data_IF_071015398337
#
_entry.id   IF_071015398337
#
_cell.length_a   1.000
_cell.length_b   1.000
_cell.length_c   1.000
_cell.angle_alpha   90.00
_cell.angle_beta   90.00
_cell.angle_gamma   90.00
#
_symmetry.space_group_name_H-M   'P 1'
#
loop_
_entity.id
_entity.type
_entity.pdbx_description
1 polymer ?
#
# COMPACT_ATOMS: atom_id res chain seq x y z
N UNK A 1 -24.05 -4.62 10.26
CA UNK A 1 -24.40 -4.41 8.76
C UNK A 1 -25.69 -4.92 8.26
N UNK A 2 -26.05 -4.74 7.50
CA UNK A 2 -27.74 -4.79 6.80
C UNK A 2 -27.85 -5.78 5.75
N UNK A 3 -28.62 -7.06 5.67
CA UNK A 3 -28.47 -7.96 4.91
C UNK A 3 -28.89 -7.59 3.08
N UNK A 4 -27.78 -7.46 2.41
CA UNK A 4 -27.39 -7.21 0.90
C UNK A 4 -26.36 -6.48 0.77
N UNK A 5 -26.05 -5.76 1.74
CA UNK A 5 -24.91 -4.57 1.30
C UNK A 5 -23.57 -5.33 0.59
N UNK A 6 -23.21 -5.35 -0.40
CA UNK A 6 -22.00 -6.10 -0.77
C UNK A 6 -21.19 -5.13 -0.18
N UNK A 7 -20.36 -5.60 0.31
CA UNK A 7 -19.01 -5.16 1.06
C UNK A 7 -18.28 -4.78 -0.01
N UNK A 8 -17.42 -3.50 0.82
CA UNK A 8 -16.88 -2.30 -0.77
C UNK A 8 -15.56 -2.72 -0.44
N UNK A 9 -15.38 -3.64 -1.54
CA UNK A 9 -13.72 -4.74 -1.62
C UNK A 9 -12.55 -3.40 -1.34
N UNK A 10 -12.80 -2.21 -1.90
CA UNK A 10 -11.78 -1.37 -2.06
C UNK A 10 -11.93 -0.33 -0.66
N UNK A 11 -12.71 0.03 0.08
CA UNK A 11 -13.20 0.95 1.21
C UNK A 11 -11.83 0.50 2.13
N UNK A 12 -10.56 -0.27 2.24
CA UNK A 12 -9.68 -0.67 3.28
C UNK A 12 -8.85 0.66 2.86
N UNK A 13 -8.66 1.04 1.37
CA UNK A 13 -7.56 2.36 0.78
C UNK A 13 -8.14 3.31 1.56
N UNK A 14 -9.75 3.61 2.05
CA UNK A 14 -9.56 4.79 2.63
C UNK A 14 -9.75 4.78 4.33
N UNK A 15 -9.04 3.44 4.85
CA UNK A 15 -9.78 3.37 6.35
C UNK A 15 -8.32 3.01 6.66
N UNK A 16 -7.52 2.64 6.31
CA UNK A 16 -5.81 2.07 6.44
C UNK A 16 -5.11 3.58 7.19
N UNK A 17 -4.32 3.26 7.65
CA UNK A 17 -2.93 4.45 7.86
C UNK A 17 -2.13 4.10 6.54
N UNK A 18 -2.61 5.36 5.36
CA UNK A 18 -1.79 5.39 4.45
C UNK A 18 -0.51 6.10 4.96
N UNK A 19 -0.29 6.80 5.25
CA UNK A 19 0.96 7.50 5.99
C UNK A 19 2.16 6.29 6.72
N UNK A 20 1.68 5.60 7.54
CA UNK A 20 2.38 5.12 8.14
C UNK A 20 2.65 3.59 7.02
N UNK A 21 1.93 3.18 6.44
CA UNK A 21 1.91 2.24 5.62
C UNK A 21 2.54 2.06 4.43
N UNK A 22 2.94 3.46 3.29
CA UNK A 22 3.70 3.71 2.58
C UNK A 22 5.01 4.29 2.61
N UNK A 23 4.89 4.96 3.84
CA UNK A 23 6.82 4.81 4.59
C UNK A 23 6.95 3.91 4.45
N UNK A 24 6.75 2.66 5.49
CA UNK A 24 6.70 1.26 5.32
C UNK A 24 7.25 -0.06 4.15
N UNK A 25 6.49 0.75 3.11
CA UNK A 25 6.27 0.17 1.84
C UNK A 25 7.91 0.49 0.96
N UNK A 26 7.92 1.91 1.35
CA UNK A 26 9.20 3.20 0.85
C UNK A 26 10.43 2.31 1.10
N UNK A 27 10.58 1.93 2.67
CA UNK A 27 11.67 1.54 3.68
C UNK A 27 12.74 -0.06 2.89
N UNK A 28 11.27 -0.39 2.80
CA UNK A 28 11.46 -2.16 2.57
C UNK A 28 12.32 -2.09 1.19
N UNK A 29 11.39 -1.06 0.15
CA UNK A 29 12.37 -0.91 -1.54
C UNK A 29 13.57 -0.08 -1.37
N UNK A 30 13.85 0.67 -0.73
CA UNK A 30 15.07 1.43 -0.28
C UNK A 30 16.16 0.62 0.17
N UNK A 31 17.11 0.06 -0.01
CA UNK A 31 18.26 -0.50 1.07
C UNK A 31 19.35 0.75 1.78
N UNK A 32 18.43 1.86 1.27
CA UNK A 32 19.62 3.16 2.52
C UNK A 32 18.62 4.47 2.72
N UNK A 33 17.04 3.83 2.82
CA UNK A 33 16.08 5.41 2.90
C UNK A 33 15.36 4.84 4.40
N UNK A 34 15.67 5.65 4.98
CA UNK A 34 14.96 5.29 6.57
C UNK A 34 15.71 4.12 7.88
N UNK A 35 16.97 4.88 8.64
CA UNK A 35 17.71 4.30 9.66
C UNK A 35 16.27 3.98 10.64
N UNK A 36 15.03 3.28 10.14
CA UNK A 36 14.07 2.88 11.32
C UNK A 36 14.52 1.80 11.72
N UNK A 37 15.70 1.56 13.12
CA UNK A 37 15.72 1.09 13.68
C UNK A 37 14.25 -0.13 14.36
N UNK A 38 14.10 -1.07 12.94
CA UNK A 38 12.80 -1.62 13.59
C UNK A 38 13.16 -3.05 14.27
N UNK A 39 13.11 -3.52 15.35
CA UNK A 39 13.26 -4.67 15.89
C UNK A 39 12.94 -5.86 14.79
N UNK A 40 13.84 -6.54 14.77
CA UNK A 40 14.09 -7.72 13.58
C UNK A 40 13.46 -8.67 14.27
N UNK A 41 12.17 -8.77 14.72
CA UNK A 41 10.99 -9.92 14.78
C UNK A 41 10.69 -10.54 13.45
N UNK A 42 11.02 -12.05 13.20
CA UNK A 42 10.96 -13.18 12.46
C UNK A 42 9.14 -13.27 12.49
N UNK A 43 8.06 -12.53 11.76
CA UNK A 43 7.09 -12.86 12.05
C UNK A 43 6.80 -14.13 11.06
N UNK A 44 7.59 -14.77 10.18
CA UNK A 44 7.36 -15.75 9.33
C UNK A 44 9.00 -15.83 9.16
N UNK A 45 9.27 -17.47 9.58
CA UNK A 45 10.30 -18.14 9.50
C UNK A 45 10.87 -18.13 7.17
N UNK A 46 11.18 -17.49 7.12
CA UNK A 46 11.38 -16.94 5.56
C UNK A 46 12.58 -18.44 4.94
N UNK A 47 13.17 -19.11 6.00
CA UNK A 47 14.16 -20.36 6.08
C UNK A 47 13.05 -21.59 5.64
N UNK A 48 12.32 -21.56 5.89
CA UNK A 48 11.32 -22.62 5.49
C UNK A 48 11.24 -23.59 4.66
N UNK A 49 11.59 -24.81 4.63
CA UNK A 49 12.06 -25.82 3.69
C UNK A 49 10.69 -25.88 2.18
N UNK A 50 9.26 -25.73 2.54
CA UNK A 50 8.44 -25.17 2.00
C UNK A 50 8.31 -24.57 0.71
N UNK A 51 9.04 -23.27 1.24
CA UNK A 51 9.38 -21.79 0.68
C UNK A 51 10.12 -22.10 -0.32
N UNK A 52 9.72 -22.07 -1.84
CA UNK A 52 10.59 -21.82 -2.91
C UNK A 52 11.17 -20.23 -2.88
N UNK A 53 11.74 -19.84 -3.64
CA UNK A 53 12.68 -18.48 -3.77
C UNK A 53 12.02 -17.24 -3.83
N UNK A 54 10.82 -17.07 -4.40
CA UNK A 54 9.86 -15.96 -4.70
C UNK A 54 8.98 -15.77 -3.48
N UNK A 55 8.18 -17.29 -2.38
CA UNK A 55 8.04 -16.95 -1.02
C UNK A 55 9.20 -16.58 -0.34
N UNK A 56 10.23 -16.96 -0.16
CA UNK A 56 11.49 -16.48 0.47
C UNK A 56 11.81 -15.52 0.66
N UNK A 57 11.64 -14.73 -0.67
CA UNK A 57 12.03 -12.98 -0.94
C UNK A 57 11.16 -12.53 -0.44
N UNK A 58 9.52 -12.85 -0.78
CA UNK A 58 8.33 -11.86 -0.51
C UNK A 58 8.29 -12.24 1.41
N UNK A 59 8.62 -13.29 1.58
CA UNK A 59 8.72 -12.91 3.30
C UNK A 59 9.28 -12.44 3.77
N UNK A 60 10.79 -12.35 3.36
CA UNK A 60 11.95 -11.71 3.52
C UNK A 60 11.72 -10.09 3.75
N UNK A 61 10.80 -9.66 2.65
CA UNK A 61 10.00 -8.20 2.23
C UNK A 61 9.15 -8.11 3.37
N UNK A 62 8.27 -9.05 3.57
CA UNK A 62 6.92 -9.15 5.03
C UNK A 62 7.61 -8.86 5.39
N UNK A 63 8.64 -9.39 6.65
CA UNK A 63 9.00 -9.37 7.66
C UNK A 63 9.94 -7.61 8.02
N UNK A 64 10.11 -7.31 6.94
CA UNK A 64 10.77 -5.74 7.29
C UNK A 64 9.26 -5.35 7.09
N UNK A 65 8.23 -5.36 6.69
CA UNK A 65 7.54 -4.40 6.14
C UNK A 65 6.70 -3.94 7.25
N UNK A 66 6.78 -5.62 8.33
CA UNK A 66 5.71 -5.01 9.72
C UNK A 66 6.61 -4.73 10.65
N UNK A 67 7.74 -4.81 10.42
CA UNK A 67 8.53 -4.24 11.60
C UNK A 67 8.41 -2.92 11.43
N UNK A 68 8.77 -2.26 10.37
CA UNK A 68 9.12 -0.95 10.17
C UNK A 68 7.67 -0.52 10.15
N UNK A 69 6.63 -0.75 9.96
CA UNK A 69 5.16 -0.37 10.07
C UNK A 69 4.86 -0.27 11.32
N UNK A 70 5.50 -1.19 12.28
CA UNK A 70 5.10 -0.98 13.25
C UNK A 70 5.79 -0.20 14.71
N UNK A 71 7.24 -0.12 14.34
CA UNK A 71 7.91 0.95 14.17
C UNK A 71 7.59 2.90 14.04
N UNK A 72 7.05 2.71 13.08
CA UNK A 72 6.53 3.86 12.54
C UNK A 72 5.56 4.32 13.09
N UNK A 73 4.52 3.59 13.54
CA UNK A 73 3.45 3.70 14.36
C UNK A 73 3.48 3.66 15.52
N UNK A 74 4.28 2.89 16.09
CA UNK A 74 4.80 3.70 17.66
C UNK A 74 5.65 4.65 17.89
N UNK A 75 6.46 5.06 17.20
CA UNK A 75 7.00 6.63 17.28
C UNK A 75 5.98 7.76 16.74
N UNK A 76 5.31 7.31 16.21
CA UNK A 76 3.85 8.41 15.76
C UNK A 76 3.37 8.73 17.15
N UNK A 77 3.00 7.82 17.58
CA UNK A 77 2.06 8.52 19.28
C UNK A 77 0.15 7.99 18.64
N UNK A 78 0.80 7.35 17.64
CA UNK A 78 -1.14 7.16 17.05
C UNK A 78 -1.14 5.39 17.87
N UNK A 79 -2.42 5.03 17.84
CA UNK A 79 -3.12 3.63 18.32
C UNK A 79 -2.02 2.83 17.24
N UNK A 80 -1.32 2.18 17.58
CA UNK A 80 0.03 1.32 17.11
C UNK A 80 -0.52 -0.30 16.40
N UNK A 81 -1.94 -0.32 16.72
CA UNK A 81 -2.41 -1.64 16.73
C UNK A 81 -2.82 -1.39 15.18
N UNK A 82 -2.87 -2.58 14.32
CA UNK A 82 -3.69 -2.32 13.25
C UNK A 82 -4.81 -2.77 12.99
N UNK A 83 -5.54 -1.78 12.51
CA UNK A 83 -7.29 -2.02 12.10
C UNK A 83 -7.12 -3.14 11.14
N UNK A 84 -8.45 -3.85 10.55
CA UNK A 84 -8.92 -4.46 9.72
C UNK A 84 -8.40 -3.67 7.73
N UNK A 85 -8.63 -2.45 8.38
CA UNK A 85 -7.92 -2.06 6.83
C UNK A 85 -6.52 -1.93 6.76
N UNK A 86 -5.94 -1.90 7.45
CA UNK A 86 -4.35 -1.99 7.79
C UNK A 86 -4.25 -3.68 7.29
N UNK A 87 -5.13 -4.35 7.81
CA UNK A 87 -4.78 -6.34 7.36
C UNK A 87 -5.00 -6.18 5.97
N UNK A 88 -5.98 -5.90 5.31
CA UNK A 88 -6.89 -5.84 3.80
C UNK A 88 -5.52 -5.09 2.88
N UNK A 89 -4.99 -4.16 3.35
CA UNK A 89 -3.94 -3.66 2.50
C UNK A 89 -2.93 -4.68 2.89
N UNK A 90 -2.39 -5.31 4.05
CA UNK A 90 -1.03 -6.12 4.17
C UNK A 90 -1.30 -7.83 3.21
N UNK A 91 -2.36 -8.07 3.08
CA UNK A 91 -2.91 -8.67 2.00
C UNK A 91 -2.63 -8.39 0.87
N UNK A 92 -3.36 -7.30 0.14
CA UNK A 92 -3.00 -7.34 -1.25
C UNK A 92 -1.54 -6.64 -1.64
N UNK A 93 -1.10 -6.04 -0.51
CA UNK A 93 0.72 -6.02 -1.20
C UNK A 93 1.48 -7.53 -0.95
N UNK A 94 0.87 -8.51 -0.48
CA UNK A 94 1.39 -10.29 0.10
C UNK A 94 1.46 -10.85 -1.55
N UNK A 95 -0.11 -10.67 -2.00
CA UNK A 95 0.02 -10.79 -3.38
C UNK A 95 0.51 -10.59 -4.50
N UNK A 96 0.55 -9.05 -4.12
CA UNK A 96 1.33 -8.17 -5.40
C UNK A 96 2.94 -8.60 -5.23
N UNK A 97 3.29 -8.65 -4.01
CA UNK A 97 4.83 -8.95 -4.02
C UNK A 97 5.02 -10.68 -4.11
N UNK A 98 4.35 -11.60 -4.23
CA UNK A 98 4.16 -13.01 -4.84
C UNK A 98 4.46 -12.90 -6.24
N UNK A 99 3.15 -11.75 -6.70
CA UNK A 99 3.19 -11.60 -8.36
C UNK A 99 4.61 -11.25 -9.08
N UNK A 100 5.17 -10.63 -8.18
CA UNK A 100 6.41 -9.38 -8.73
C UNK A 100 7.91 -10.72 -8.70
N UNK A 101 7.28 -11.78 -8.08
CA UNK A 101 8.50 -12.77 -7.82
C UNK A 101 7.87 -13.66 -8.62
N UNK A 102 6.94 -13.86 -9.55
CA UNK A 102 6.73 -14.97 -10.48
C UNK A 102 6.12 -15.73 -9.69
N UNK A 103 5.25 -15.70 -8.69
CA UNK A 103 4.49 -16.69 -7.93
C UNK A 103 3.45 -15.99 -7.88
N UNK A 104 2.02 -16.61 -8.89
CA UNK A 104 1.01 -16.29 -9.06
C UNK A 104 -0.38 -17.40 -8.88
N UNK A 105 -0.05 -18.52 -7.84
CA UNK A 105 -0.64 -19.80 -7.48
C UNK A 105 -1.24 -19.64 -6.07
N UNK A 106 -2.34 -19.80 -5.83
CA UNK A 106 -2.94 -20.09 -4.32
C UNK A 106 -2.13 -20.63 -3.24
N UNK A 107 -1.72 -21.48 -3.73
CA UNK A 107 -0.44 -22.28 -2.67
C UNK A 107 0.91 -21.69 -2.19
N UNK A 108 1.45 -20.89 -3.32
CA UNK A 108 2.21 -19.94 -2.35
C UNK A 108 1.87 -19.12 -1.17
N UNK A 109 0.78 -18.80 -1.21
CA UNK A 109 0.04 -17.72 -0.56
C UNK A 109 -0.35 -18.48 0.81
N UNK A 110 -1.18 -19.80 0.38
CA UNK A 110 -1.60 -20.37 1.79
C UNK A 110 -0.28 -20.95 2.52
N UNK A 111 0.97 -21.42 2.00
CA UNK A 111 2.15 -21.18 2.61
C UNK A 111 2.60 -20.35 3.55
N UNK A 112 2.57 -19.22 2.68
CA UNK A 112 3.17 -18.06 3.39
C UNK A 112 1.98 -17.98 5.03
N UNK A 113 0.78 -17.93 4.47
CA UNK A 113 -0.06 -17.86 5.86
C UNK A 113 0.31 -18.56 6.72
N UNK A 114 0.23 -19.64 6.49
CA UNK A 114 0.03 -21.31 7.61
C UNK A 114 1.78 -20.56 8.13
N UNK A 115 2.71 -20.08 7.64
CA UNK A 115 4.03 -19.77 8.61
C UNK A 115 4.03 -18.57 8.59
N UNK A 116 3.17 -17.93 9.42
CA UNK A 116 2.65 -16.41 10.58
C UNK A 116 2.61 -16.98 11.34
N UNK A 117 3.70 -17.20 12.28
CA UNK A 117 4.04 -17.93 13.90
C UNK A 117 4.12 -16.75 15.12
N UNK A 118 4.62 -15.68 14.33
CA UNK A 118 4.81 -14.67 15.43
C UNK A 118 3.65 -13.24 15.34
N UNK A 119 3.52 -13.08 16.16
CA UNK A 119 3.00 -11.18 16.65
C UNK A 119 4.18 -9.95 17.35
N UNK A 120 3.54 -8.87 17.30
CA UNK A 120 4.18 -8.11 17.79
C UNK A 120 3.22 -7.36 18.75
N UNK A 121 3.23 -7.31 19.98
CA UNK A 121 2.76 -6.45 21.11
C UNK A 121 2.78 -5.25 20.90
N UNK A 122 1.07 -5.27 20.91
CA UNK A 122 0.48 -4.07 20.70
C UNK A 122 0.53 -3.08 19.20
N UNK A 123 0.99 -4.01 18.50
CA UNK A 123 0.78 -3.59 16.95
C UNK A 123 0.26 -4.94 16.07
N UNK A 124 1.03 -5.92 16.09
CA UNK A 124 0.55 -6.67 14.65
C UNK A 124 -0.04 -8.28 15.37
N UNK A 125 -1.47 -8.52 15.22
CA UNK A 125 -2.00 -9.64 15.78
C UNK A 125 -1.89 -10.63 14.04
N UNK A 126 -1.39 -11.96 14.35
CA UNK A 126 -1.18 -12.46 13.39
C UNK A 126 -2.45 -13.17 12.71
N UNK A 127 -3.33 -13.47 13.63
CA UNK A 127 -4.85 -14.23 13.43
C UNK A 127 -5.68 -13.61 12.62
N UNK A 128 -5.91 -12.23 12.29
CA UNK A 128 -6.47 -11.53 11.62
C UNK A 128 -5.88 -11.43 10.16
N UNK A 129 -4.73 -11.82 9.95
CA UNK A 129 -3.90 -11.66 8.95
C UNK A 129 -3.73 -13.34 8.46
N UNK A 130 -3.78 -14.27 9.05
CA UNK A 130 -3.97 -15.95 8.85
C UNK A 130 -5.54 -15.91 7.92
N UNK A 131 -6.48 -15.32 8.51
CA UNK A 131 -8.32 -15.54 8.08
C UNK A 131 -7.91 -15.05 6.70
N UNK A 132 -7.64 -13.74 6.57
CA UNK A 132 -7.71 -13.00 5.26
C UNK A 132 -6.84 -13.33 3.87
N UNK A 133 -5.68 -13.81 4.54
CA UNK A 133 -4.58 -14.33 3.39
C UNK A 133 -5.39 -15.54 2.46
N UNK A 134 -5.95 -14.92 1.63
CA UNK A 134 -6.62 -16.22 0.20
C UNK A 134 -6.51 -15.20 -0.83
N UNK A 135 -6.34 -15.52 -1.92
CA UNK A 135 -6.25 -15.18 -2.87
C UNK A 135 -7.19 -14.27 -3.64
N UNK A 136 -7.26 -13.28 -4.47
CA UNK A 136 -7.98 -11.79 -4.99
C UNK A 136 -8.50 -12.05 -6.56
N UNK A 137 -9.90 -12.43 -6.53
CA UNK A 137 -10.62 -12.07 -7.95
C UNK A 137 -9.55 -11.87 -8.73
N UNK A 138 -9.13 -12.28 -9.79
CA UNK A 138 -8.48 -11.72 -11.21
C UNK A 138 -8.28 -9.95 -11.54
N UNK A 139 -9.18 -9.45 -11.97
CA UNK A 139 -10.45 -8.67 -12.38
C UNK A 139 -10.41 -7.51 -10.65
N UNK A 140 -10.68 -8.15 -9.73
CA UNK A 140 -10.38 -7.40 -8.49
C UNK A 140 -9.06 -6.55 -8.37
N UNK A 141 -8.60 -7.50 -8.46
CA UNK A 141 -6.86 -7.43 -8.00
C UNK A 141 -5.97 -6.58 -9.08
N UNK A 142 -6.18 -6.56 -10.11
CA UNK A 142 -6.14 -5.67 -11.23
C UNK A 142 -6.55 -4.39 -10.85
N UNK A 143 -7.66 -3.70 -10.54
CA UNK A 143 -8.30 -3.10 -10.08
C UNK A 143 -7.85 -2.14 -8.90
N UNK A 144 -7.04 -3.05 -7.68
CA UNK A 144 -6.63 -3.07 -6.52
C UNK A 144 -5.10 -2.54 -6.67
N UNK A 145 -4.53 -3.14 -7.58
CA UNK A 145 -3.01 -2.73 -8.04
C UNK A 145 -3.15 -1.36 -8.29
N UNK A 146 -4.10 -0.87 -9.35
CA UNK A 146 -4.13 0.52 -10.14
C UNK A 146 -4.52 1.21 -9.18
N UNK A 147 -5.23 1.09 -8.17
CA UNK A 147 -5.60 1.82 -6.98
C UNK A 147 -4.12 1.73 -6.01
N UNK A 148 -3.59 1.10 -5.76
CA UNK A 148 -2.62 0.98 -5.13
C UNK A 148 -1.37 1.99 -5.41
N UNK A 149 -1.36 1.83 -6.81
CA UNK A 149 0.16 2.29 -7.41
C UNK A 149 -0.54 4.03 -7.83
N UNK A 150 -1.86 4.68 -7.89
CA UNK A 150 -2.36 5.91 -7.70
C UNK A 150 -1.46 6.07 -6.28
N UNK A 151 -2.26 5.70 -5.35
CA UNK A 151 -1.94 6.27 -3.88
C UNK A 151 -0.74 6.44 -3.63
N UNK A 152 0.18 5.22 -3.85
CA UNK A 152 2.14 5.38 -3.99
C UNK A 152 2.44 6.68 -5.05
N UNK A 153 1.68 6.74 -6.38
CA UNK A 153 2.13 7.83 -6.61
C UNK A 153 2.57 9.14 -5.75
N UNK A 154 1.26 9.60 -5.42
CA UNK A 154 0.61 10.72 -4.66
C UNK A 154 1.45 10.82 -3.49
N UNK A 155 1.97 9.44 -2.78
CA UNK A 155 2.58 9.56 -1.64
C UNK A 155 3.85 9.49 -1.72
N UNK A 156 4.82 9.19 -2.92
CA UNK A 156 6.13 9.68 -3.28
C UNK A 156 6.19 11.19 -3.96
N UNK A 157 4.92 11.43 -4.30
CA UNK A 157 5.36 13.21 -4.70
C UNK A 157 4.42 13.78 -3.71
N UNK A 158 4.05 13.59 -2.73
CA UNK A 158 3.63 14.20 -1.35
C UNK A 158 4.79 14.70 -0.43
N UNK A 159 5.77 13.13 -0.67
CA UNK A 159 7.43 13.06 -0.16
C UNK A 159 8.28 13.88 -0.40
N UNK A 160 8.52 14.17 -1.80
CA UNK A 160 8.93 14.89 -2.45
C UNK A 160 8.61 16.58 -2.49
N UNK A 161 7.66 16.69 -2.26
CA UNK A 161 7.52 18.04 -2.32
C UNK A 161 7.51 18.93 -1.00
N UNK A 162 7.58 17.94 0.45
CA UNK A 162 8.09 18.30 1.59
C UNK A 162 9.96 18.43 1.33
N UNK A 163 10.36 17.84 0.37
CA UNK A 163 12.24 17.90 0.40
C UNK A 163 12.37 18.68 -0.87
N UNK A 164 12.78 19.91 -0.75
CA UNK A 164 13.54 21.21 -1.59
C UNK A 164 13.27 20.98 -3.43
N UNK A 165 14.14 22.00 -3.64
CA UNK A 165 13.78 22.48 -5.12
C UNK A 165 14.08 21.45 -5.68
N UNK A 166 15.47 20.95 -5.51
CA UNK A 166 15.83 19.56 -6.81
C UNK A 166 15.11 18.61 -6.79
N UNK A 167 13.59 18.40 -6.39
CA UNK A 167 12.92 17.13 -6.61
C UNK A 167 11.86 17.90 -7.11
N UNK A 168 11.49 19.04 -8.15
CA UNK A 168 10.48 19.29 -8.69
C UNK A 168 10.35 18.45 -9.83
N UNK A 169 11.07 17.91 -10.54
CA UNK A 169 11.62 17.47 -11.98
C UNK A 169 10.56 15.79 -11.89
N UNK A 170 11.32 15.29 -10.51
CA UNK A 170 10.60 14.04 -10.14
C UNK A 170 9.05 13.99 -9.83
N UNK A 171 8.77 15.28 -9.58
CA UNK A 171 7.30 15.34 -9.18
C UNK A 171 6.52 15.64 -10.30
N UNK A 172 6.87 16.07 -11.20
CA UNK A 172 6.46 16.19 -12.44
C UNK A 172 6.49 14.70 -13.32
N UNK A 173 7.44 13.99 -13.09
CA UNK A 173 7.33 12.94 -13.45
C UNK A 173 6.20 11.78 -13.06
N UNK A 174 6.30 11.89 -11.58
CA UNK A 174 5.15 11.27 -10.45
C UNK A 174 3.50 11.55 -11.10
N UNK A 175 3.61 12.89 -11.66
CA UNK A 175 2.14 13.46 -11.63
C UNK A 175 1.39 13.60 -13.26
N UNK A 176 3.05 13.05 -13.96
CA UNK A 176 2.02 12.48 -15.48
C UNK A 176 2.22 10.82 -15.21
N UNK A 177 2.26 10.10 -14.24
CA UNK A 177 2.79 8.95 -14.58
C UNK A 177 1.32 8.57 -13.56
N UNK A 178 0.77 9.49 -12.17
CA UNK A 178 -0.48 9.18 -11.83
C UNK A 178 -1.85 9.63 -12.68
N UNK A 179 -1.73 10.35 -13.81
CA UNK A 179 -2.46 11.38 -14.66
C UNK A 179 -2.45 9.86 -15.69
N UNK A 180 -1.70 9.09 -16.14
CA UNK A 180 -1.67 8.10 -17.02
C UNK A 180 -2.37 6.80 -16.44
N UNK A 181 -1.85 6.42 -14.98
CA UNK A 181 -2.45 5.34 -14.34
C UNK A 181 -4.06 5.71 -13.94
N UNK A 182 -4.11 7.13 -14.12
CA UNK A 182 -6.09 7.41 -13.49
C UNK A 182 -6.75 7.43 -14.65
N UNK A 183 -6.16 7.58 -16.01
CA UNK A 183 -7.04 7.31 -17.21
C UNK A 183 -7.57 5.89 -17.34
N UNK A 184 -6.10 5.33 -17.05
CA UNK A 184 -5.74 3.51 -17.46
C UNK A 184 -7.02 3.54 -15.88
N UNK A 185 -7.24 3.60 -15.00
CA UNK A 185 -8.01 3.09 -14.29
C UNK A 185 -9.90 3.09 -14.41
N UNK A 186 -9.66 4.22 -14.81
CA UNK A 186 -11.26 5.13 -15.37
C UNK A 186 -12.08 4.31 -16.64
N UNK A 187 -10.66 3.45 -17.60
CA UNK A 187 -11.35 2.32 -18.68
C UNK A 187 -11.94 1.15 -17.97
N UNK A 188 -11.47 0.94 -16.69
CA UNK A 188 -12.15 -0.43 -15.59
C UNK A 188 -13.47 0.00 -15.12
N UNK A 189 -13.84 1.29 -15.04
CA UNK A 189 -15.05 1.58 -14.61
C UNK A 189 -16.43 0.99 -15.13
N UNK A 190 -17.05 0.29 -15.08
CA UNK A 190 -18.48 0.32 -15.47
C UNK A 190 -19.72 0.68 -15.54
N UNK A 191 -20.02 1.66 -14.13
CA UNK A 191 -20.83 2.78 -14.32
C UNK A 191 -20.36 3.23 -13.18
N UNK A 192 -21.44 4.18 -12.60
CA UNK A 192 -20.99 5.25 -11.40
C UNK A 192 -21.51 4.65 -9.92
N UNK A 193 -22.14 3.85 -10.36
CA UNK A 193 -22.53 2.45 -9.17
C UNK A 193 -21.31 1.64 -8.84
N UNK A 194 -20.77 1.03 -9.38
CA UNK A 194 -19.62 0.63 -9.48
C UNK A 194 -18.36 0.42 -7.97
N UNK A 195 -18.65 -0.40 -7.38
CA UNK A 195 -17.30 0.19 -5.97
C UNK A 195 -16.19 0.70 -6.16
N UNK A 196 -15.69 -0.05 -7.37
CA UNK A 196 -14.20 0.82 -7.88
C UNK A 196 -14.28 1.97 -8.13
N UNK A 197 -15.19 2.38 -9.18
CA UNK A 197 -15.69 3.60 -9.63
C UNK A 197 -15.62 4.78 -8.37
N UNK A 198 -16.19 4.26 -7.47
CA UNK A 198 -16.40 5.18 -6.23
C UNK A 198 -15.30 5.12 -5.37
N UNK A 199 -14.64 4.37 -5.32
CA UNK A 199 -12.94 4.70 -4.81
C UNK A 199 -12.15 5.26 -5.22
N UNK A 200 -12.03 5.30 -6.95
CA UNK A 200 -11.41 5.94 -8.04
C UNK A 200 -11.87 7.77 -7.65
N UNK A 201 -13.33 7.99 -7.34
CA UNK A 201 -13.40 8.82 -7.35
C UNK A 201 -13.68 9.93 -6.37
N UNK A 202 -13.28 9.03 -5.04
CA UNK A 202 -12.28 9.30 -3.94
C UNK A 202 -11.37 9.84 -3.89
N UNK A 203 -10.64 8.99 -4.47
CA UNK A 203 -8.96 9.42 -4.66
C UNK A 203 -9.13 10.75 -5.66
N UNK A 204 -9.64 10.80 -6.58
CA UNK A 204 -9.75 12.19 -7.32
C UNK A 204 -9.70 13.18 -6.61
N UNK A 205 -11.02 13.47 -5.69
CA UNK A 205 -11.49 14.50 -4.40
C UNK A 205 -10.50 14.54 -3.42
N UNK A 206 -10.04 14.13 -2.71
CA UNK A 206 -8.78 14.14 -1.87
C UNK A 206 -7.20 14.46 -2.72
N UNK A 207 -7.05 13.69 -3.43
CA UNK A 207 -5.90 13.84 -4.16
C UNK A 207 -5.43 14.75 -5.24
N UNK A 208 -6.03 14.58 -6.15
CA UNK A 208 -6.18 15.24 -7.57
C UNK A 208 -6.11 16.73 -6.99
N UNK A 209 -7.16 16.96 -6.68
CA UNK A 209 -7.76 18.61 -5.88
C UNK A 209 -7.13 19.07 -5.21
N UNK A 210 -6.84 18.59 -3.97
CA UNK A 210 -5.86 19.18 -3.00
C UNK A 210 -4.25 19.13 -3.76
N UNK A 211 -3.85 18.45 -4.91
CA UNK A 211 -2.79 18.21 -5.45
C UNK A 211 -2.29 19.65 -6.11
N UNK A 212 -3.38 20.06 -7.31
CA UNK A 212 -3.75 20.81 -8.20
C UNK A 212 -3.53 22.35 -7.15
N UNK A 213 -4.38 22.32 -6.11
CA UNK A 213 -4.07 23.52 -4.81
C UNK A 213 -2.95 23.71 -4.53
N UNK A 214 -2.65 22.87 -3.87
CA UNK A 214 -0.86 22.85 -3.50
C UNK A 214 -0.36 23.39 -4.77
N UNK A 215 0.33 22.79 -6.02
CA UNK A 215 0.62 22.90 -7.00
C UNK A 215 0.24 24.56 -7.13
N UNK A 216 -0.73 25.43 -7.75
CA UNK A 216 -1.56 26.17 -7.71
C UNK A 216 -0.77 27.06 -6.62
N UNK A 217 -0.94 27.28 -5.57
CA UNK A 217 -0.66 27.99 -4.28
C UNK A 217 1.49 27.92 -4.06
N UNK A 218 1.85 26.73 -4.84
CA UNK A 218 3.65 26.83 -5.04
C UNK A 218 3.98 28.13 -5.50
N UNK A 219 3.21 28.14 -7.42
CA UNK A 219 3.31 28.80 -8.31
C UNK A 219 2.59 30.15 -8.06
N UNK A 220 2.88 30.83 -6.99
CA UNK A 220 2.00 32.25 -7.06
C UNK A 220 3.41 33.00 -7.18
N UNK A 221 3.52 34.41 -8.05
CA UNK A 221 3.41 33.92 -9.35
C UNK A 221 4.76 33.82 -10.35
N UNK A 222 5.20 33.70 -11.14
CA UNK A 222 6.09 34.22 -12.01
C UNK A 222 5.69 35.00 -13.07
N UNK A 223 5.25 36.32 -12.68
CA UNK A 223 4.70 37.49 -13.32
C UNK A 223 5.45 38.36 -12.56
N UNK A 224 6.41 38.90 -13.87
CA UNK A 224 7.87 40.10 -13.81
C UNK A 224 9.20 39.72 -13.78
N UNK A 225 9.63 38.84 -14.65
CA UNK A 225 10.82 39.26 -15.46
C UNK A 225 10.51 39.25 -16.89
#
# INVERSE_FOLDING_TARGET
MAPGERSNEYEFFENMDKNSMYKAVISVNNETALEVSAGNTAIIDCNSRVFNDAQKNTCTKFNKLINSLCSIKSSSGINSVLNDSDYNYLKLWTVLALESEGATNNASLEEISTNINYEIDGCFNKDPLKSILVDIDGDQLKKMKLLDKLYKNYFEMHYIFDSSSEEIRKCLEYSKECINDYKTARRYCKNSNDNFYKALMKFEQIYINRFMIKLLKGIAPMENI
#
